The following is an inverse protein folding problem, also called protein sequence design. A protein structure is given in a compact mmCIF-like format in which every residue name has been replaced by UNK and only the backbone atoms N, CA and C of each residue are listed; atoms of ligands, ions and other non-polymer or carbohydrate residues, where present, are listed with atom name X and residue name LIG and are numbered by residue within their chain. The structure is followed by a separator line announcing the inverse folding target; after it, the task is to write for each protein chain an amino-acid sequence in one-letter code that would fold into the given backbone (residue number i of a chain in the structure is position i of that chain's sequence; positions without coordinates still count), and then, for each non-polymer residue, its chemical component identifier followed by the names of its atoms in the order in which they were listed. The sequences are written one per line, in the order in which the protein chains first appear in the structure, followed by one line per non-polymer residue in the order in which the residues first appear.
data_IF_471604595285
#
_entry.id   IF_471604595285
#
_cell.length_a   1.000
_cell.length_b   1.000
_cell.length_c   1.000
_cell.angle_alpha   90.00
_cell.angle_beta   90.00
_cell.angle_gamma   90.00
#
_symmetry.space_group_name_H-M   'P 1'
#
loop_
_entity.id
_entity.type
_entity.pdbx_description
1 polymer ?
#
# COMPACT_ATOMS: atom_id res chain seq x y z
N UNK A 1 12.41 9.64 -2.25
CA UNK A 1 12.99 10.82 -1.14
C UNK A 1 13.86 9.97 -0.64
N UNK A 2 14.79 10.73 0.20
CA UNK A 2 16.34 10.33 1.30
C UNK A 2 15.10 9.39 2.08
N UNK A 3 14.20 9.12 2.63
CA UNK A 3 13.67 8.84 3.72
C UNK A 3 13.11 7.16 3.53
N UNK A 4 12.66 7.28 2.26
CA UNK A 4 12.41 5.78 1.76
C UNK A 4 13.88 4.98 1.68
N UNK A 5 15.02 5.97 0.81
CA UNK A 5 16.05 5.14 1.02
C UNK A 5 16.77 4.58 2.43
N UNK A 6 16.79 5.70 3.27
CA UNK A 6 17.52 5.00 4.73
C UNK A 6 16.61 3.82 5.23
N UNK A 7 15.08 3.94 5.22
CA UNK A 7 14.34 2.97 5.67
C UNK A 7 14.14 1.83 4.54
N UNK A 8 14.49 1.55 3.94
CA UNK A 8 14.56 0.21 3.00
C UNK A 8 15.78 -0.40 3.61
N UNK A 9 16.99 0.40 3.50
CA UNK A 9 18.28 -0.05 3.94
C UNK A 9 18.57 -0.54 5.09
N UNK A 10 17.98 0.36 6.09
CA UNK A 10 17.83 0.18 7.30
C UNK A 10 17.06 -1.15 8.13
N UNK A 11 16.44 -1.39 6.99
CA UNK A 11 15.55 -2.73 7.48
C UNK A 11 15.85 -3.77 6.53
N UNK A 12 16.56 -4.00 5.59
CA UNK A 12 16.68 -4.93 4.34
C UNK A 12 18.52 -5.29 4.48
N UNK A 13 18.79 -4.47 4.90
CA UNK A 13 20.45 -4.67 5.08
C UNK A 13 20.39 -5.62 6.63
N UNK A 14 19.51 -4.67 7.91
CA UNK A 14 19.77 -5.28 8.93
C UNK A 14 19.45 -6.96 9.22
N UNK A 15 19.82 -7.88 8.75
CA UNK A 15 19.72 -9.40 9.48
C UNK A 15 18.72 -9.50 10.62
N UNK A 16 19.63 -8.66 11.77
CA UNK A 16 18.88 -9.43 12.93
C UNK A 16 16.91 -8.40 13.13
N UNK A 17 16.84 -7.31 12.35
CA UNK A 17 15.81 -7.02 12.12
C UNK A 17 14.82 -7.46 11.63
N UNK A 18 15.22 -8.00 10.63
CA UNK A 18 14.77 -8.59 9.84
C UNK A 18 14.13 -9.92 10.11
N UNK A 19 15.31 -11.22 10.98
CA UNK A 19 15.01 -11.65 11.47
C UNK A 19 13.55 -12.26 12.36
N UNK A 20 14.09 -10.74 13.28
CA UNK A 20 12.97 -10.53 14.54
C UNK A 20 11.60 -10.50 13.77
N UNK A 21 11.43 -9.73 12.81
CA UNK A 21 10.02 -9.07 12.69
C UNK A 21 9.16 -10.00 11.02
N UNK A 22 9.90 -11.19 10.87
CA UNK A 22 9.57 -12.57 9.78
C UNK A 22 8.91 -13.50 10.94
N UNK A 23 7.99 -13.91 10.16
CA UNK A 23 7.30 -15.10 10.86
C UNK A 23 7.66 -16.19 10.04
N UNK A 24 8.61 -16.31 9.03
CA UNK A 24 9.89 -17.57 8.30
C UNK A 24 9.83 -17.08 6.73
N UNK A 25 10.05 -17.93 6.25
CA UNK A 25 10.58 -17.79 4.95
C UNK A 25 8.83 -17.60 4.40
N UNK A 26 9.08 -17.26 2.50
CA UNK A 26 8.01 -17.22 1.94
C UNK A 26 7.31 -18.21 1.07
N UNK A 27 6.45 -18.75 0.92
CA UNK A 27 6.70 -19.54 -0.09
C UNK A 27 6.64 -19.39 -1.69
N UNK A 28 6.24 -20.66 -2.38
CA UNK A 28 6.63 -20.30 -3.94
C UNK A 28 5.30 -19.72 -4.58
N UNK A 29 4.47 -19.89 -3.80
CA UNK A 29 2.66 -19.34 -3.73
C UNK A 29 2.86 -17.60 -3.50
N UNK A 30 3.53 -17.40 -2.37
CA UNK A 30 3.41 -15.92 -1.66
C UNK A 30 4.55 -15.46 -2.79
N UNK A 31 5.62 -15.93 -2.88
CA UNK A 31 6.55 -15.23 -3.58
C UNK A 31 5.72 -14.95 -5.10
N UNK A 32 5.10 -15.74 -6.30
CA UNK A 32 4.67 -15.68 -7.14
C UNK A 32 3.06 -14.72 -6.84
N UNK A 33 2.58 -14.47 -5.91
CA UNK A 33 1.51 -13.38 -5.41
C UNK A 33 2.24 -12.17 -5.64
N UNK A 34 3.34 -12.53 -5.01
CA UNK A 34 4.22 -10.80 -4.01
C UNK A 34 4.37 -9.98 -5.62
N UNK A 35 5.30 -10.92 -6.48
CA UNK A 35 5.76 -10.38 -7.63
C UNK A 35 4.40 -9.98 -8.47
N UNK A 36 3.48 -10.57 -8.94
CA UNK A 36 2.36 -10.08 -9.17
C UNK A 36 1.57 -9.02 -8.83
N UNK A 37 1.70 -8.83 -7.52
CA UNK A 37 1.06 -7.72 -7.10
C UNK A 37 1.67 -6.35 -7.35
N UNK A 38 3.28 -5.83 -7.67
CA UNK A 38 4.03 -5.19 -8.01
C UNK A 38 3.83 -5.50 -9.49
N UNK A 39 3.73 -6.07 -9.84
CA UNK A 39 3.25 -5.65 -11.39
C UNK A 39 2.16 -5.49 -11.55
N UNK A 40 0.77 -5.76 -10.78
CA UNK A 40 -0.22 -5.27 -10.47
C UNK A 40 -0.25 -3.21 -10.34
N UNK A 41 0.51 -3.15 -9.46
CA UNK A 41 0.77 -2.04 -9.01
C UNK A 41 1.06 -0.77 -10.07
N UNK A 42 2.05 -1.00 -10.86
CA UNK A 42 2.35 -0.47 -12.20
C UNK A 42 1.15 -0.43 -13.28
N UNK A 43 0.59 -1.69 -13.53
CA UNK A 43 -0.31 -1.61 -14.90
C UNK A 43 -1.90 -0.85 -13.88
N UNK A 44 -1.42 -0.67 -12.73
CA UNK A 44 -3.13 0.25 -12.57
C UNK A 44 -2.65 1.61 -12.17
N UNK A 45 -1.55 2.17 -11.74
CA UNK A 45 -1.17 3.49 -11.98
C UNK A 45 -1.04 3.89 -13.61
N UNK A 46 -0.68 3.27 -14.47
CA UNK A 46 -0.75 3.45 -15.57
C UNK A 46 -2.51 3.67 -16.21
N UNK A 47 -3.07 2.63 -15.08
CA UNK A 47 -4.51 2.89 -15.83
C UNK A 47 -5.16 3.83 -15.48
N UNK A 48 -5.15 3.87 -14.16
CA UNK A 48 -6.14 5.00 -13.13
C UNK A 48 -5.67 6.34 -12.95
N UNK A 49 -3.58 6.44 -13.55
CA UNK A 49 -3.54 7.96 -13.10
C UNK A 49 -2.65 8.39 -14.72
N UNK A 50 -2.73 7.26 -15.93
CA UNK A 50 -1.91 7.56 -16.92
C UNK A 50 -2.60 8.12 -17.88
N UNK A 51 -4.16 8.42 -18.21
CA UNK A 51 -5.18 8.90 -19.22
C UNK A 51 -4.57 10.13 -18.55
N UNK A 52 -4.51 10.48 -17.61
CA UNK A 52 -4.85 12.46 -17.20
C UNK A 52 -3.30 13.37 -17.37
N UNK A 53 -2.19 12.11 -17.87
CA UNK A 53 -0.91 13.39 -17.99
C UNK A 53 -1.20 14.06 -19.23
N UNK A 54 -2.08 13.33 -19.94
CA UNK A 54 -2.41 14.59 -21.43
C UNK A 54 -3.29 15.82 -21.52
N UNK A 55 -3.72 16.13 -19.80
CA UNK A 55 -4.49 17.19 -19.49
C UNK A 55 -3.96 17.77 -18.48
N UNK A 56 -2.90 17.24 -17.86
CA UNK A 56 -1.85 17.82 -16.47
C UNK A 56 -3.08 17.89 -15.46
N UNK A 57 -4.04 16.92 -15.10
CA UNK A 57 -4.82 17.27 -14.37
C UNK A 57 -4.48 16.31 -12.87
N UNK A 58 -3.29 16.95 -12.16
CA UNK A 58 -2.50 16.36 -11.03
C UNK A 58 -3.57 15.70 -10.26
N UNK A 59 -4.53 16.16 -9.92
CA UNK A 59 -5.80 15.63 -8.92
C UNK A 59 -5.59 14.37 -9.23
N UNK A 60 -6.35 14.39 -10.46
CA UNK A 60 -6.60 12.72 -10.73
C UNK A 60 -5.50 11.73 -10.97
N UNK A 61 -4.45 12.43 -11.45
CA UNK A 61 -3.16 11.64 -11.46
C UNK A 61 -3.15 11.29 -10.01
N UNK A 62 -2.97 11.92 -8.75
CA UNK A 62 -2.61 11.53 -7.70
C UNK A 62 -3.44 10.53 -7.05
N UNK A 63 -4.53 10.77 -7.29
CA UNK A 63 -5.89 10.15 -6.76
C UNK A 63 -5.82 8.67 -7.83
N UNK A 64 -5.69 8.53 -8.52
CA UNK A 64 -5.42 7.31 -9.25
C UNK A 64 -4.01 6.82 -9.16
N UNK A 65 -2.62 7.26 -8.51
CA UNK A 65 -1.85 6.80 -7.72
C UNK A 65 -1.96 6.31 -6.44
N UNK A 66 -3.03 6.63 -5.75
CA UNK A 66 -3.35 6.57 -4.44
C UNK A 66 -4.17 5.26 -4.17
N UNK A 67 -5.29 5.15 -5.33
CA UNK A 67 -6.30 3.67 -5.43
C UNK A 67 -5.42 3.07 -5.63
N UNK A 68 -4.56 2.98 -7.12
CA UNK A 68 -3.49 1.95 -7.31
C UNK A 68 -3.18 0.95 -6.36
N UNK A 69 -2.46 2.39 -5.29
CA UNK A 69 -2.06 1.56 -4.45
C UNK A 69 -2.84 0.58 -3.15
N UNK A 70 -4.53 1.57 -3.06
CA UNK A 70 -5.11 0.73 -1.99
C UNK A 70 -5.62 -0.47 -2.66
N UNK A 71 -5.60 -1.10 -4.39
CA UNK A 71 -6.12 -1.92 -4.73
C UNK A 71 -5.21 -2.94 -4.77
N UNK A 72 -3.87 -2.68 -5.10
CA UNK A 72 -2.67 -3.45 -4.75
C UNK A 72 -3.21 -3.72 -3.50
N UNK A 73 -2.97 -3.65 -2.57
CA UNK A 73 -2.92 -4.41 -0.56
C UNK A 73 -3.87 -5.47 -1.15
N UNK A 74 -4.73 -5.81 -1.92
CA UNK A 74 -5.88 -7.00 -2.01
C UNK A 74 -5.50 -8.36 -2.25
N UNK A 75 -4.17 -8.36 -3.19
CA UNK A 75 -3.41 -9.24 -3.52
C UNK A 75 -2.68 -9.40 -2.30
N UNK A 76 -1.74 -8.88 -1.67
CA UNK A 76 -1.25 -9.35 -0.52
C UNK A 76 -1.98 -9.93 0.45
N UNK A 77 -3.53 -10.11 0.72
CA UNK A 77 -4.07 -10.43 1.75
C UNK A 77 -3.33 -12.32 2.12
N UNK A 78 -2.70 -12.63 0.43
CA UNK A 78 -2.17 -14.45 0.70
C UNK A 78 -1.03 -14.15 1.07
N UNK A 79 -0.16 -12.86 1.33
CA UNK A 79 0.71 -13.01 2.11
C UNK A 79 0.89 -12.22 3.38
N UNK A 80 0.22 -11.20 3.96
CA UNK A 80 0.04 -10.25 4.67
C UNK A 80 -1.42 -10.90 5.58
N UNK A 81 -2.07 -11.49 5.02
CA UNK A 81 -3.52 -12.17 5.67
C UNK A 81 -4.32 -10.85 5.52
N UNK A 82 -5.57 -10.97 6.63
CA UNK A 82 -6.53 -9.93 6.95
C UNK A 82 -6.56 -8.52 6.74
N UNK A 83 -4.93 -8.52 7.60
CA UNK A 83 -5.12 -7.13 7.79
C UNK A 83 -4.72 -5.85 6.42
N UNK A 84 -4.56 -7.10 5.39
CA UNK A 84 -4.32 -6.15 3.64
C UNK A 84 -5.87 -5.84 3.56
N UNK A 85 -6.64 -6.18 3.29
CA UNK A 85 -8.05 -5.89 3.09
C UNK A 85 -8.63 -4.47 3.55
N UNK A 86 -8.50 -4.78 5.05
CA UNK A 86 -9.02 -3.93 5.96
C UNK A 86 -8.01 -2.54 5.70
N UNK A 87 -6.99 -2.80 5.63
CA UNK A 87 -6.15 -1.27 4.91
C UNK A 87 -6.31 -1.20 3.35
N UNK A 88 -6.47 -2.14 2.64
CA UNK A 88 -6.72 -1.50 1.44
C UNK A 88 -8.14 -0.91 1.17
N UNK A 89 -9.16 -1.52 2.04
CA UNK A 89 -10.71 -0.67 2.33
C UNK A 89 -10.70 0.51 2.50
N UNK A 90 -10.50 0.63 3.68
CA UNK A 90 -9.76 1.81 4.18
C UNK A 90 -9.30 3.14 3.18
N UNK A 91 -8.36 2.46 2.48
CA UNK A 91 -7.52 3.51 1.69
C UNK A 91 -8.12 3.61 0.82
N UNK A 92 -9.04 2.82 0.02
CA UNK A 92 -9.79 3.00 -1.26
C UNK A 92 -10.86 3.77 -0.91
N UNK A 93 -11.55 3.64 0.34
CA UNK A 93 -12.64 4.31 0.63
C UNK A 93 -12.19 6.01 0.76
N UNK A 94 -11.53 6.51 1.43
CA UNK A 94 -10.79 8.13 1.46
C UNK A 94 -10.37 7.95 -0.19
N UNK A 95 -10.04 7.42 -0.60
CA UNK A 95 -9.38 8.33 -2.08
C UNK A 95 -10.70 7.86 -3.00
N UNK A 96 -11.37 6.83 -3.29
CA UNK A 96 -13.30 7.30 -4.01
C UNK A 96 -13.79 8.67 -3.18
N UNK A 97 -13.95 8.76 -2.05
CA UNK A 97 -14.47 10.23 -1.48
C UNK A 97 -13.70 11.10 -2.07
N UNK A 98 -12.38 11.26 -2.27
CA UNK A 98 -11.49 11.92 -3.16
C UNK A 98 -11.96 12.14 -5.08
N UNK A 99 -12.34 11.28 -5.25
CA UNK A 99 -13.04 11.43 -7.07
C UNK A 99 -14.68 12.38 -6.46
N UNK A 100 -15.03 11.57 -5.83
CA UNK A 100 -17.16 12.19 -5.42
C UNK A 100 -16.71 13.56 -5.19
N UNK A 101 -15.62 14.03 -4.37
CA UNK A 101 -16.11 15.59 -3.46
C UNK A 101 -14.75 16.41 -4.31
N UNK A 102 -15.08 16.77 -5.32
CA UNK A 102 -14.01 17.65 -6.13
C UNK A 102 -13.10 19.16 -5.17
N UNK A 103 -14.48 19.39 -4.02
CA UNK A 103 -14.09 20.43 -3.44
C UNK A 103 -13.13 20.05 -1.97
N UNK A 104 -13.18 18.74 -1.86
CA UNK A 104 -12.13 18.18 -0.84
C UNK A 104 -10.61 18.40 -1.14
N UNK A 105 -9.91 18.90 -0.79
CA UNK A 105 -8.18 19.66 -1.59
C UNK A 105 -8.05 17.61 -1.42
N UNK A 106 -6.77 17.85 -2.78
CA UNK A 106 -6.06 16.49 -3.22
C UNK A 106 -5.24 15.90 -1.35
N UNK A 107 -4.41 17.43 -1.00
CA UNK A 107 -3.56 16.79 0.09
C UNK A 107 -4.01 16.69 1.63
N UNK A 108 -5.77 16.90 1.84
CA UNK A 108 -6.45 15.73 2.50
C UNK A 108 -6.41 14.98 2.44
N UNK A 109 -7.09 14.57 1.27
CA UNK A 109 -6.88 12.61 1.37
C UNK A 109 -5.90 12.44 1.25
N UNK A 110 -4.81 12.67 0.73
CA UNK A 110 -3.12 12.25 1.01
C UNK A 110 -2.56 11.84 2.29
N UNK A 111 -3.06 13.08 3.08
CA UNK A 111 -2.71 13.20 4.72
C UNK A 111 -3.60 12.09 5.44
N UNK A 112 -4.93 11.67 4.86
CA UNK A 112 -5.70 10.80 5.32
C UNK A 112 -5.37 9.30 4.96
N UNK A 113 -4.93 9.44 3.95
CA UNK A 113 -4.59 8.25 3.24
C UNK A 113 -2.84 7.42 4.12
N UNK A 114 -2.27 8.76 4.32
CA UNK A 114 -0.68 8.19 5.28
C UNK A 114 -1.06 8.01 6.67
N UNK A 115 -2.12 8.37 7.27
CA UNK A 115 -2.59 8.08 8.55
C UNK A 115 -3.08 6.62 8.98
N UNK A 116 -4.08 6.69 8.00
CA UNK A 116 -4.59 5.43 7.65
C UNK A 116 -3.07 4.16 7.14
N UNK A 117 -2.13 4.42 6.74
CA UNK A 117 -1.40 3.49 6.44
C UNK A 117 -0.15 3.32 7.92
N UNK A 118 0.08 4.89 7.99
CA UNK A 118 0.99 4.75 9.59
C UNK A 118 0.03 3.85 10.83
N UNK A 119 -0.99 4.51 11.07
CA UNK A 119 -1.81 3.75 12.04
C UNK A 119 -1.86 2.15 11.92
N UNK A 120 -2.02 1.68 10.76
CA UNK A 120 -1.87 0.05 10.88
C UNK A 120 -0.34 -0.61 10.70
N UNK A 121 0.29 0.52 9.94
CA UNK A 121 2.08 0.06 10.67
C UNK A 121 2.37 -0.17 11.93
N UNK A 122 1.65 1.06 13.04
CA UNK A 122 2.22 1.36 13.99
C UNK A 122 1.29 -0.33 15.13
N UNK A 123 -0.09 -0.61 14.50
CA UNK A 123 -0.55 -1.65 15.31
C UNK A 123 -0.29 -2.82 14.56
N UNK A 124 0.25 -2.88 13.23
CA UNK A 124 0.88 -4.36 12.93
C UNK A 124 2.13 -4.89 13.45
N UNK A 125 3.59 -3.64 13.80
CA UNK A 125 4.23 -3.71 14.44
C UNK A 125 4.27 -4.12 15.86
N UNK A 126 3.33 -3.94 16.59
CA UNK A 126 3.46 -3.80 17.93
C UNK A 126 2.38 -4.30 18.78
N UNK A 127 1.06 -3.76 18.39
CA UNK A 127 0.26 -4.55 18.88
C UNK A 127 -0.53 -6.12 18.43
N UNK A 128 -0.46 -5.95 16.91
CA UNK A 128 -0.95 -7.50 15.86
C UNK A 128 -0.32 -8.83 16.83
N UNK A 129 -0.63 -10.25 16.58
CA UNK A 129 -0.46 -10.97 16.59
C UNK A 129 -0.55 -11.66 15.10
N UNK A 130 0.56 -12.49 14.76
CA UNK A 130 0.65 -13.36 13.22
C UNK A 130 -0.35 -14.09 13.13
N UNK A 131 -1.31 -13.96 11.52
CA UNK A 131 -2.60 -14.76 11.63
C UNK A 131 -1.86 -16.19 11.70
N UNK A 132 -2.97 -17.17 12.27
CA UNK A 132 -2.74 -18.24 12.21
C UNK A 132 -2.75 -18.80 10.78
N UNK A 133 -1.48 -19.27 9.94
CA UNK A 133 -1.55 -19.94 8.20
C UNK A 133 -2.38 -21.02 8.31
N UNK A 134 -3.60 -21.17 7.59
CA UNK A 134 -4.50 -22.35 7.56
C UNK A 134 -3.61 -23.25 6.60
#
# INVERSE_FOLDING_TARGET
SIGYVISFFSINMNKKVLNRLSDGPSSEFQNKVSSRAVILLFVLMVLLGGPFFATENWRLIWLGALMATALHFFPYYFVHGKSMIYLGLACAINVFAGYIFANIPLGVIAYIDAAIKLIFGIYLLFLSKPSKQI
#
